data_IF_943116738267
#
_entry.id   IF_943116738267
#
_cell.length_a   1.000
_cell.length_b   1.000
_cell.length_c   1.000
_cell.angle_alpha   90.00
_cell.angle_beta   90.00
_cell.angle_gamma   90.00
#
_symmetry.space_group_name_H-M   'P 1'
#
loop_
_entity.id
_entity.type
_entity.pdbx_description
1 polymer ?
#
# COMPACT_ATOMS: atom_id res chain seq x y z
N UNK A 1 -26.82 -46.01 56.69
CA UNK A 1 -26.04 -46.49 55.08
C UNK A 1 -26.32 -46.37 53.59
N UNK A 2 -27.45 -46.36 53.09
CA UNK A 2 -28.33 -46.12 51.94
C UNK A 2 -28.10 -44.51 51.71
N UNK A 3 -28.18 -43.55 52.67
CA UNK A 3 -28.12 -42.06 52.46
C UNK A 3 -26.16 -41.91 52.53
N UNK A 4 -25.31 -42.11 53.11
CA UNK A 4 -24.22 -42.15 53.31
C UNK A 4 -23.77 -42.83 51.38
N UNK A 5 -24.05 -44.05 50.87
CA UNK A 5 -23.79 -43.96 49.67
C UNK A 5 -24.53 -43.32 48.47
N UNK A 6 -25.20 -42.58 48.95
CA UNK A 6 -25.71 -41.76 48.10
C UNK A 6 -25.25 -40.40 48.07
N UNK A 7 -25.00 -39.47 49.04
CA UNK A 7 -24.28 -38.81 49.03
C UNK A 7 -22.39 -38.34 48.59
N UNK A 8 -22.04 -39.56 48.73
CA UNK A 8 -20.67 -40.64 48.50
C UNK A 8 -20.84 -39.99 46.62
N UNK A 9 -22.14 -41.11 46.48
CA UNK A 9 -22.03 -41.25 44.52
C UNK A 9 -22.03 -39.88 44.11
N UNK A 10 -22.95 -38.86 44.53
CA UNK A 10 -23.33 -37.47 44.18
C UNK A 10 -21.49 -36.58 44.14
N UNK A 11 -20.79 -36.67 45.32
CA UNK A 11 -19.76 -36.36 45.52
C UNK A 11 -18.77 -36.51 44.57
N UNK A 12 -18.86 -37.99 44.15
CA UNK A 12 -18.13 -38.73 42.82
C UNK A 12 -18.44 -38.25 41.54
N UNK A 13 -19.57 -38.30 41.72
CA UNK A 13 -19.89 -37.61 39.93
C UNK A 13 -19.93 -36.18 40.14
N UNK A 14 -19.85 -35.18 41.13
CA UNK A 14 -19.46 -34.09 40.96
C UNK A 14 -17.88 -33.71 40.37
N UNK A 15 -16.64 -34.18 41.74
CA UNK A 15 -15.73 -34.82 41.25
C UNK A 15 -14.83 -35.16 39.61
N UNK A 16 -15.86 -35.75 39.31
CA UNK A 16 -15.46 -36.66 37.97
C UNK A 16 -15.89 -35.55 36.76
N UNK A 17 -17.17 -34.44 36.94
CA UNK A 17 -17.80 -33.55 35.96
C UNK A 17 -16.57 -32.51 36.31
N UNK A 18 -15.70 -32.30 37.41
CA UNK A 18 -15.04 -31.29 37.38
C UNK A 18 -13.48 -31.01 36.63
N UNK A 19 -13.15 -32.41 36.55
CA UNK A 19 -12.37 -33.35 36.77
C UNK A 19 -12.13 -33.26 34.96
N UNK A 20 -13.64 -33.76 34.33
CA UNK A 20 -13.32 -33.82 32.73
C UNK A 20 -13.75 -32.20 33.05
N UNK A 21 -14.18 -31.61 33.15
CA UNK A 21 -14.13 -30.01 32.63
C UNK A 21 -12.81 -29.35 32.42
N UNK A 22 -11.69 -30.10 33.87
CA UNK A 22 -10.51 -29.52 33.83
C UNK A 22 -10.25 -29.92 32.38
N UNK A 23 -9.96 -31.31 32.31
CA UNK A 23 -9.79 -32.49 31.19
C UNK A 23 -9.60 -31.71 30.07
N UNK A 24 -11.01 -30.80 29.79
CA UNK A 24 -11.48 -30.59 28.50
C UNK A 24 -11.12 -29.17 28.22
N UNK A 25 -10.52 -28.43 29.09
CA UNK A 25 -9.61 -27.21 29.68
C UNK A 25 -7.94 -27.34 29.25
N UNK A 26 -7.50 -28.83 29.43
CA UNK A 26 -6.36 -29.03 29.07
C UNK A 26 -5.72 -29.69 28.28
N UNK A 27 -6.71 -30.38 27.52
CA UNK A 27 -6.01 -31.51 26.62
C UNK A 27 -7.25 -29.96 25.28
N UNK A 28 -6.25 -29.90 25.02
CA UNK A 28 -6.66 -28.31 24.16
C UNK A 28 -5.93 -28.91 22.56
N UNK A 29 -7.15 -29.53 21.79
CA UNK A 29 -6.51 -29.87 20.35
C UNK A 29 -6.69 -28.58 19.55
N UNK A 30 -7.05 -27.29 19.54
CA UNK A 30 -7.02 -25.94 18.94
C UNK A 30 -5.54 -25.31 18.96
N UNK A 31 -5.39 -24.31 18.03
CA UNK A 31 -4.07 -23.96 17.47
C UNK A 31 -3.65 -22.78 18.54
N UNK A 32 -4.36 -22.10 19.56
CA UNK A 32 -4.33 -21.67 21.08
C UNK A 32 -5.24 -21.91 21.89
N UNK A 33 -4.43 -21.74 23.43
CA UNK A 33 -5.46 -22.12 24.55
C UNK A 33 -6.16 -21.24 24.48
N UNK A 34 -7.02 -21.58 25.49
CA UNK A 34 -8.42 -20.95 25.84
C UNK A 34 -8.03 -19.70 26.43
N UNK A 35 -7.19 -19.97 27.28
CA UNK A 35 -6.90 -18.38 28.28
C UNK A 35 -6.14 -17.60 27.35
N UNK A 36 -5.01 -17.93 26.28
CA UNK A 36 -4.56 -16.70 25.02
C UNK A 36 -6.22 -16.52 24.49
N UNK A 37 -6.84 -17.12 23.86
CA UNK A 37 -7.62 -16.46 23.16
C UNK A 37 -8.83 -15.58 23.98
N UNK A 38 -9.55 -15.46 24.92
CA UNK A 38 -9.97 -14.84 26.29
C UNK A 38 -8.63 -13.62 26.37
N UNK A 39 -7.46 -13.71 26.56
CA UNK A 39 -6.92 -12.93 26.62
C UNK A 39 -6.62 -11.96 25.11
N UNK A 40 -6.25 -12.16 23.95
CA UNK A 40 -6.47 -11.74 22.89
C UNK A 40 -7.75 -11.30 22.67
N UNK A 41 -8.95 -11.91 22.58
CA UNK A 41 -10.17 -11.31 22.68
C UNK A 41 -10.74 -9.82 23.39
N UNK A 42 -9.94 -9.91 24.55
CA UNK A 42 -10.27 -8.71 25.24
C UNK A 42 -8.98 -8.27 25.18
N UNK A 43 -7.78 -7.88 24.56
CA UNK A 43 -6.88 -6.77 23.98
C UNK A 43 -7.58 -6.23 22.57
N UNK A 44 -7.96 -6.91 21.78
CA UNK A 44 -8.85 -6.90 20.73
C UNK A 44 -9.83 -5.51 20.89
N UNK A 45 -10.73 -6.41 21.96
CA UNK A 45 -12.04 -5.36 22.08
C UNK A 45 -11.44 -4.02 22.61
N UNK A 46 -10.84 -3.88 23.71
CA UNK A 46 -10.23 -2.68 24.23
C UNK A 46 -9.51 -2.15 23.33
N UNK A 47 -8.65 -2.44 22.51
CA UNK A 47 -8.91 -1.38 21.26
C UNK A 47 -9.34 -0.67 20.58
N UNK A 48 -10.38 -1.61 19.88
CA UNK A 48 -11.54 -1.58 19.30
C UNK A 48 -12.54 0.06 19.72
N UNK A 49 -12.84 -0.66 21.29
CA UNK A 49 -13.80 0.54 21.88
C UNK A 49 -13.20 1.79 22.72
N UNK A 50 -12.13 1.38 22.91
CA UNK A 50 -11.12 2.01 24.18
C UNK A 50 -9.85 3.01 22.95
N UNK A 51 -9.58 2.25 22.58
CA UNK A 51 -8.42 2.54 21.44
C UNK A 51 -6.40 2.27 22.47
N UNK A 52 -7.54 1.59 23.61
CA UNK A 52 -6.22 1.12 24.26
C UNK A 52 -5.56 -0.01 24.11
N UNK A 53 -4.06 0.10 24.14
CA UNK A 53 -2.92 -0.76 24.03
C UNK A 53 -2.45 -1.11 22.58
N UNK A 54 -1.30 -1.03 22.39
CA UNK A 54 -0.55 -1.62 21.19
C UNK A 54 -0.57 -2.78 20.36
N UNK A 55 -1.15 -3.03 18.77
CA UNK A 55 -1.16 -4.62 18.67
C UNK A 55 0.15 -4.85 18.11
N UNK A 56 0.23 -5.73 17.62
CA UNK A 56 1.61 -6.34 17.06
C UNK A 56 1.00 -6.64 15.67
N UNK A 57 1.95 -7.27 14.86
CA UNK A 57 1.81 -7.09 13.49
C UNK A 57 1.05 -8.61 13.10
N UNK A 58 0.83 -9.88 14.01
CA UNK A 58 -0.37 -10.49 13.56
C UNK A 58 -1.77 -10.11 14.35
N UNK A 59 -1.68 -9.54 15.09
CA UNK A 59 -3.16 -8.96 15.81
C UNK A 59 -3.57 -7.92 14.72
N UNK A 60 -2.80 -7.08 13.96
CA UNK A 60 -3.19 -6.19 12.71
C UNK A 60 -3.85 -7.01 11.85
N UNK A 61 -2.99 -7.83 11.35
CA UNK A 61 -3.32 -8.52 10.36
C UNK A 61 -4.90 -9.61 10.73
N UNK A 62 -4.80 -9.62 11.84
CA UNK A 62 -6.21 -10.61 12.66
C UNK A 62 -7.13 -9.42 12.47
N UNK A 63 -7.24 -8.10 12.81
CA UNK A 63 -8.07 -7.09 12.94
C UNK A 63 -8.83 -6.93 11.59
N UNK A 64 -7.50 -6.73 10.07
CA UNK A 64 -7.51 -6.46 9.13
C UNK A 64 -8.57 -7.61 8.13
N UNK A 65 -8.41 -9.19 8.76
CA UNK A 65 -9.37 -10.24 8.17
C UNK A 65 -10.24 -9.72 8.27
N UNK A 66 -10.68 -9.97 9.89
CA UNK A 66 -11.89 -9.70 10.44
C UNK A 66 -12.97 -8.47 9.95
N UNK A 67 -12.27 -7.65 9.56
CA UNK A 67 -13.63 -6.44 8.76
C UNK A 67 -13.23 -6.14 7.11
N UNK A 68 -11.76 -6.79 6.87
CA UNK A 68 -11.77 -6.66 5.21
C UNK A 68 -12.20 -8.14 4.31
N UNK A 69 -11.70 -9.18 5.04
CA UNK A 69 -11.77 -10.39 4.35
C UNK A 69 -12.61 -11.39 4.53
N UNK A 70 -13.16 -11.61 5.54
CA UNK A 70 -14.22 -12.82 6.00
C UNK A 70 -15.20 -12.32 5.74
N UNK A 71 -16.30 -10.81 5.96
CA UNK A 71 -17.13 -11.19 6.09
C UNK A 71 -18.04 -10.69 4.73
N UNK A 72 -17.60 -10.05 3.95
CA UNK A 72 -18.28 -9.16 2.57
C UNK A 72 -17.39 -9.81 1.07
N UNK A 73 -16.59 -9.83 0.93
CA UNK A 73 -15.49 -10.17 -0.14
C UNK A 73 -14.53 -10.85 -0.09
N UNK A 74 -14.11 -11.24 -0.83
CA UNK A 74 -12.35 -12.38 -0.72
C UNK A 74 -11.43 -11.67 -0.33
N UNK A 75 -10.41 -11.77 0.03
CA UNK A 75 -8.86 -11.05 0.14
C UNK A 75 -8.72 -10.47 -1.49
N UNK A 76 -8.59 -11.35 -2.03
CA UNK A 76 -8.37 -10.53 -3.91
C UNK A 76 -8.96 -9.22 -4.33
N UNK A 77 -9.63 -8.93 -3.69
CA UNK A 77 -10.54 -7.85 -3.98
C UNK A 77 -9.57 -6.46 -3.47
N UNK A 78 -9.05 -6.79 -2.43
CA UNK A 78 -8.14 -5.88 -1.23
C UNK A 78 -6.39 -6.27 -1.86
N UNK A 79 -6.16 -7.36 -1.68
CA UNK A 79 -4.87 -7.83 -1.92
C UNK A 79 -4.30 -7.73 -3.21
N UNK A 80 -5.31 -7.60 -4.37
CA UNK A 80 -4.64 -7.33 -5.65
C UNK A 80 -4.67 -5.79 -6.27
N UNK A 81 -4.88 -4.99 -5.22
CA UNK A 81 -5.22 -3.68 -5.49
C UNK A 81 -3.98 -2.72 -5.13
N UNK A 82 -3.45 -1.84 -5.69
CA UNK A 82 -2.44 -0.94 -4.83
C UNK A 82 -2.89 0.46 -4.84
N UNK A 83 -3.19 0.83 -3.41
CA UNK A 83 -3.94 1.85 -3.35
C UNK A 83 -2.57 2.76 -2.10
N UNK A 84 -2.77 4.10 -2.39
CA UNK A 84 -2.03 4.71 -1.55
C UNK A 84 -2.36 5.01 0.00
N UNK A 85 -2.02 5.70 0.91
CA UNK A 85 -2.98 5.06 2.27
C UNK A 85 -4.06 6.27 2.62
N UNK A 86 -3.48 7.31 1.52
CA UNK A 86 -5.18 8.44 1.43
C UNK A 86 -6.11 7.59 0.97
N UNK A 87 -5.97 6.89 -0.20
CA UNK A 87 -7.04 6.32 -1.53
C UNK A 87 -7.54 4.98 -0.31
N UNK A 88 -6.33 4.51 0.34
CA UNK A 88 -6.96 3.53 1.30
C UNK A 88 -7.89 3.97 2.69
N UNK A 89 -7.71 5.02 3.34
CA UNK A 89 -8.38 5.75 3.98
C UNK A 89 -9.39 5.68 4.02
N UNK A 90 -10.04 6.51 2.57
CA UNK A 90 -11.42 6.76 1.75
C UNK A 90 -12.01 4.96 1.63
N UNK A 91 -11.60 4.58 1.01
CA UNK A 91 -11.93 2.91 0.83
C UNK A 91 -12.22 2.76 1.78
N UNK A 92 -11.78 2.36 3.25
CA UNK A 92 -12.37 1.85 4.14
C UNK A 92 -13.53 3.00 4.72
N UNK A 93 -13.11 4.17 5.01
CA UNK A 93 -14.32 4.79 5.17
C UNK A 93 -15.80 4.22 4.43
N UNK A 94 -15.93 4.53 3.03
CA UNK A 94 -16.68 4.17 2.18
C UNK A 94 -16.98 2.75 2.64
N UNK A 95 -16.28 2.05 2.90
CA UNK A 95 -16.60 0.41 3.53
C UNK A 95 -17.62 -0.14 4.88
N UNK A 96 -16.86 1.03 5.71
CA UNK A 96 -17.68 1.40 7.00
C UNK A 96 -19.04 2.55 7.15
N UNK A 97 -18.86 3.59 6.50
CA UNK A 97 -19.84 3.98 6.10
C UNK A 97 -20.74 4.01 5.05
N UNK A 98 -20.96 3.46 4.24
CA UNK A 98 -21.90 3.50 3.10
C UNK A 98 -21.78 1.71 2.94
N UNK A 99 -20.86 1.03 2.82
CA UNK A 99 -20.79 -0.73 2.42
C UNK A 99 -21.59 -1.15 3.55
N UNK A 100 -21.57 -0.63 4.90
CA UNK A 100 -21.76 -1.23 6.50
C UNK A 100 -20.99 -2.34 6.69
N UNK A 101 -19.57 -2.27 6.30
CA UNK A 101 -18.56 -2.71 6.89
C UNK A 101 -18.12 -2.50 8.86
N UNK A 102 -18.35 -3.46 9.52
CA UNK A 102 -18.45 -2.86 11.08
C UNK A 102 -16.63 -2.61 11.48
N UNK A 103 -16.02 -1.26 11.02
CA UNK A 103 -15.15 -0.91 11.29
C UNK A 103 -15.00 0.24 12.05
N UNK A 104 -14.57 0.54 13.73
CA UNK A 104 -14.20 2.03 14.56
C UNK A 104 -13.25 2.34 13.66
N UNK A 105 -13.32 3.85 14.19
CA UNK A 105 -11.71 4.27 13.81
C UNK A 105 -10.81 4.35 14.38
N UNK A 106 -10.83 3.49 15.23
CA UNK A 106 -9.30 3.38 15.93
C UNK A 106 -8.82 2.34 14.59
N UNK A 107 -9.78 1.40 14.16
CA UNK A 107 -9.50 0.11 13.21
C UNK A 107 -9.13 0.97 11.88
N UNK A 108 -9.98 2.09 11.81
CA UNK A 108 -9.84 2.83 10.30
C UNK A 108 -7.66 3.18 10.05
N UNK A 109 -7.57 4.11 10.81
CA UNK A 109 -6.18 3.93 11.15
C UNK A 109 -4.95 3.02 10.93
N UNK A 110 -5.22 1.86 11.68
CA UNK A 110 -4.48 0.55 11.96
C UNK A 110 -4.58 0.23 10.61
N UNK A 111 -5.83 -0.22 9.99
CA UNK A 111 -6.20 -0.80 8.47
C UNK A 111 -5.40 -0.16 7.62
N UNK A 112 -5.61 1.12 7.10
CA UNK A 112 -5.03 2.22 6.60
C UNK A 112 -3.13 2.05 6.66
N UNK A 113 -2.78 1.53 7.55
CA UNK A 113 -1.26 1.66 8.05
C UNK A 113 -1.04 0.77 7.31
N UNK A 114 -1.89 -0.89 7.82
CA UNK A 114 -1.91 -2.35 7.54
C UNK A 114 -1.43 -2.20 5.74
N UNK A 115 -2.74 -1.49 5.33
CA UNK A 115 -2.60 -1.65 3.69
C UNK A 115 -1.86 -1.07 3.39
N UNK A 116 -1.17 0.06 3.27
CA UNK A 116 -0.74 1.08 3.20
C UNK A 116 1.07 0.52 2.96
N UNK A 117 1.01 -0.37 4.23
CA UNK A 117 2.98 -0.99 3.92
C UNK A 117 2.57 -2.35 3.67
N UNK A 118 1.73 -2.90 3.07
CA UNK A 118 1.52 -4.34 2.22
C UNK A 118 1.42 -4.05 0.94
N UNK A 119 0.34 -3.16 0.39
CA UNK A 119 -0.52 -3.39 -0.85
C UNK A 119 -0.55 -1.56 -1.15
N UNK A 120 0.57 -0.67 -0.64
CA UNK A 120 0.53 0.41 -0.92
C UNK A 120 1.12 0.90 -2.40
N UNK A 121 0.22 1.99 -3.46
CA UNK A 121 0.65 2.21 -4.43
C UNK A 121 1.95 2.96 -4.58
N UNK A 122 3.02 3.20 -5.56
CA UNK A 122 4.09 3.63 -5.06
C UNK A 122 3.76 5.26 -5.22
N UNK A 123 2.64 6.03 -5.49
CA UNK A 123 2.21 7.24 -5.78
C UNK A 123 2.27 7.91 -4.20
N UNK A 124 3.25 8.70 -3.76
CA UNK A 124 2.89 8.65 -2.61
C UNK A 124 1.94 9.76 -2.16
N UNK A 125 0.55 9.48 -1.27
CA UNK A 125 -0.35 10.51 -1.60
C UNK A 125 -0.09 10.51 0.40
N UNK A 126 0.15 9.83 1.46
CA UNK A 126 0.68 10.19 2.76
C UNK A 126 2.00 11.41 2.48
N UNK A 127 1.68 12.28 2.22
CA UNK A 127 2.64 13.54 2.23
C UNK A 127 2.13 14.49 3.05
N UNK A 128 2.43 15.03 4.37
CA UNK A 128 2.50 16.24 4.80
C UNK A 128 1.76 16.98 3.78
N UNK A 129 1.07 18.15 4.27
CA UNK A 129 0.66 19.38 3.55
C UNK A 129 1.61 19.61 2.49
N UNK A 130 2.69 20.16 2.88
CA UNK A 130 3.87 20.71 2.82
C UNK A 130 4.50 19.94 1.43
N UNK A 131 4.81 18.48 1.78
CA UNK A 131 5.20 17.63 0.88
C UNK A 131 4.55 16.97 -0.33
N UNK A 132 3.04 16.98 0.17
CA UNK A 132 2.68 17.20 -1.14
C UNK A 132 2.45 18.19 -2.72
N UNK A 133 2.55 19.42 -1.63
CA UNK A 133 2.68 20.94 -2.35
C UNK A 133 4.28 20.66 -3.22
N UNK A 134 5.42 20.53 -2.28
CA UNK A 134 6.32 20.59 -3.00
C UNK A 134 6.77 19.09 -4.05
N UNK A 135 6.39 17.90 -4.23
CA UNK A 135 6.14 17.29 -4.78
C UNK A 135 5.38 17.41 -6.48
N UNK A 136 4.13 17.49 -5.78
CA UNK A 136 3.64 18.45 -6.96
C UNK A 136 4.05 19.68 -7.86
N UNK A 137 4.45 20.37 -7.12
CA UNK A 137 4.95 21.82 -7.44
C UNK A 137 6.44 21.04 -8.73
N UNK A 138 7.51 20.44 -7.97
CA UNK A 138 8.85 20.23 -7.98
C UNK A 138 8.89 19.05 -8.89
N UNK A 139 8.31 17.59 -8.73
CA UNK A 139 8.56 16.70 -8.96
C UNK A 139 7.69 16.10 -9.93
N UNK A 140 6.29 15.76 -9.44
CA UNK A 140 5.57 15.64 -10.66
C UNK A 140 5.06 16.57 -11.62
N UNK A 141 4.96 15.62 -13.16
CA UNK A 141 4.17 15.97 -14.43
C UNK A 141 3.56 15.24 -14.80
N UNK A 142 2.28 15.66 -15.40
CA UNK A 142 0.94 14.83 -15.87
C UNK A 142 0.70 15.54 -16.62
N UNK A 143 0.40 14.97 -17.96
CA UNK A 143 -0.14 15.15 -19.05
C UNK A 143 -1.78 15.10 -19.36
N UNK A 144 -2.21 14.87 -18.38
CA UNK A 144 -3.79 14.80 -17.67
C UNK A 144 -4.57 14.41 -18.68
N UNK A 145 -4.06 13.36 -19.32
CA UNK A 145 -4.52 12.33 -19.84
C UNK A 145 -5.13 13.14 -21.43
N UNK A 146 -4.44 12.34 -22.76
CA UNK A 146 -4.71 12.67 -23.86
C UNK A 146 -5.09 10.66 -24.41
N UNK A 147 -6.10 11.26 -25.03
CA UNK A 147 -6.26 10.18 -26.15
C UNK A 147 -7.27 9.20 -25.12
N UNK A 148 -7.83 9.14 -23.72
CA UNK A 148 -7.97 7.97 -23.07
C UNK A 148 -6.36 7.32 -22.05
N UNK A 149 -5.45 7.92 -22.55
CA UNK A 149 -4.24 7.40 -21.63
C UNK A 149 -3.29 8.88 -21.10
N UNK A 150 -3.97 8.54 -19.90
CA UNK A 150 -3.23 9.52 -18.93
C UNK A 150 -1.80 9.08 -18.22
N UNK A 151 -0.86 9.67 -18.46
CA UNK A 151 0.37 9.69 -17.77
C UNK A 151 1.47 10.40 -16.82
N UNK A 152 1.58 10.19 -16.00
CA UNK A 152 2.29 10.81 -14.94
C UNK A 152 3.71 10.10 -14.34
N UNK A 153 4.57 11.49 -14.81
CA UNK A 153 6.00 11.53 -14.64
C UNK A 153 6.40 11.59 -12.58
N UNK A 154 6.35 11.34 -12.07
CA UNK A 154 7.31 11.51 -10.75
C UNK A 154 9.19 11.46 -11.08
N UNK A 155 10.01 12.53 -10.86
CA UNK A 155 11.00 13.00 -10.35
C UNK A 155 11.52 11.70 -9.32
N UNK A 156 12.24 11.47 -9.07
CA UNK A 156 12.82 10.60 -8.09
C UNK A 156 14.45 10.85 -7.50
N UNK A 157 14.11 12.15 -7.54
CA UNK A 157 16.14 12.69 -7.11
C UNK A 157 15.90 12.14 -5.61
N UNK A 158 17.24 12.73 -4.56
CA UNK A 158 17.71 11.94 -2.75
C UNK A 158 16.07 12.72 -2.14
N UNK A 159 15.88 13.96 -2.60
CA UNK A 159 15.18 15.04 -1.86
C UNK A 159 13.43 14.02 -2.29
N UNK A 160 13.27 13.35 -2.87
CA UNK A 160 11.78 12.38 -3.15
C UNK A 160 11.95 11.75 -1.67
N UNK A 161 12.73 10.52 -2.18
CA UNK A 161 12.75 9.80 -0.82
C UNK A 161 12.63 10.69 0.87
N UNK A 162 13.74 11.60 0.83
CA UNK A 162 13.33 12.53 2.08
C UNK A 162 11.79 12.69 2.44
N UNK A 163 11.36 13.15 1.14
CA UNK A 163 9.51 13.59 1.19
C UNK A 163 8.64 12.54 1.43
N UNK A 164 8.92 11.20 0.81
CA UNK A 164 7.88 10.43 1.02
C UNK A 164 8.38 9.22 2.04
N UNK A 165 9.32 9.54 3.28
CA UNK A 165 9.66 8.49 4.54
C UNK A 165 10.52 7.60 4.15
N UNK A 166 10.90 7.13 2.93
CA UNK A 166 11.63 6.01 2.84
C UNK A 166 11.45 4.61 2.88
N UNK A 167 10.36 4.44 2.23
CA UNK A 167 9.95 2.90 1.71
C UNK A 167 9.72 2.65 0.71
N UNK A 168 10.61 3.06 -0.73
CA UNK A 168 9.76 2.80 -1.92
C UNK A 168 10.44 1.60 -2.54
N UNK A 169 9.78 1.06 -3.47
CA UNK A 169 10.40 -0.22 -4.32
C UNK A 169 11.58 0.30 -5.01
N UNK A 170 11.87 1.39 -5.34
CA UNK A 170 12.58 2.69 -6.44
C UNK A 170 13.76 2.19 -5.48
N UNK A 171 14.29 2.68 -4.33
CA UNK A 171 15.29 2.92 -3.46
C UNK A 171 16.07 1.87 -3.78
N UNK A 172 15.82 0.58 -4.53
CA UNK A 172 16.57 -0.08 -4.76
C UNK A 172 18.21 0.08 -5.68
N UNK A 173 16.99 0.86 -6.82
CA UNK A 173 18.21 1.51 -7.97
C UNK A 173 19.48 2.84 -7.75
N UNK A 174 19.16 3.19 -6.50
CA UNK A 174 20.09 3.88 -6.02
C UNK A 174 19.92 5.35 -6.50
N UNK A 175 19.35 6.60 -6.28
CA UNK A 175 18.82 7.74 -6.78
C UNK A 175 20.36 8.65 -6.86
N UNK A 176 21.11 8.85 -6.26
CA UNK A 176 22.69 8.62 -6.43
C UNK A 176 23.77 8.98 -7.59
N UNK A 177 23.16 7.49 -8.18
CA UNK A 177 23.69 6.97 -9.30
C UNK A 177 23.26 7.11 -10.92
N UNK A 178 21.85 7.56 -10.80
CA UNK A 178 21.26 7.16 -12.05
C UNK A 178 20.00 8.55 -11.77
N UNK A 179 19.36 9.00 -13.27
CA UNK A 179 18.00 9.74 -12.78
C UNK A 179 17.12 8.84 -13.40
N UNK A 180 16.26 8.81 -12.11
CA UNK A 180 14.34 7.99 -12.41
C UNK A 180 13.63 8.89 -12.01
N UNK A 181 12.74 7.79 -12.96
CA UNK A 181 11.37 8.92 -13.03
C UNK A 181 10.36 7.43 -12.84
N UNK A 182 9.45 7.41 -11.67
CA UNK A 182 8.19 6.81 -11.17
C UNK A 182 7.08 6.99 -12.59
N UNK A 183 6.92 6.00 -13.22
CA UNK A 183 5.91 6.27 -14.62
C UNK A 183 4.61 5.55 -14.13
N UNK A 184 3.45 6.43 -14.06
CA UNK A 184 2.12 5.96 -14.57
C UNK A 184 1.36 5.90 -15.29
N UNK A 185 0.89 5.03 -15.74
CA UNK A 185 0.10 4.72 -17.15
C UNK A 185 -1.20 4.72 -16.17
N UNK A 186 -2.59 5.06 -16.91
CA UNK A 186 -3.98 4.68 -16.60
C UNK A 186 -4.67 5.19 -18.05
N UNK A 187 -6.24 4.42 -17.81
CA UNK A 187 -6.77 4.63 -19.23
C UNK A 187 -8.08 4.36 -17.96
N UNK A 188 -9.28 5.17 -18.62
CA UNK A 188 -10.85 5.66 -18.06
C UNK A 188 -11.27 4.21 -18.70
N UNK A 189 -11.60 3.38 -19.83
CA UNK A 189 -12.48 2.95 -20.79
C UNK A 189 -11.72 1.46 -21.31
N UNK A 190 -10.46 1.62 -21.84
CA UNK A 190 -9.57 0.65 -22.44
C UNK A 190 -8.03 -0.02 -21.52
N UNK A 191 -8.61 -1.15 -21.93
CA UNK A 191 -6.81 -1.90 -21.45
C UNK A 191 -5.89 -1.36 -22.03
N UNK A 192 -5.11 -1.21 -20.89
CA UNK A 192 -3.33 -0.65 -21.23
C UNK A 192 -2.72 -1.81 -22.53
N UNK A 193 -2.12 -0.85 -23.32
CA UNK A 193 -1.39 -2.03 -24.38
C UNK A 193 -0.28 -2.22 -23.75
N UNK A 194 0.73 -2.97 -24.32
CA UNK A 194 2.20 -3.00 -23.67
C UNK A 194 3.28 -1.93 -23.93
N UNK A 195 3.68 -0.69 -23.55
CA UNK A 195 4.38 -0.04 -23.66
C UNK A 195 5.84 0.01 -23.39
N UNK A 196 6.60 -0.12 -24.62
CA UNK A 196 8.16 -0.43 -24.40
C UNK A 196 8.62 0.72 -24.52
N UNK A 197 8.67 1.48 -22.88
CA UNK A 197 9.13 3.16 -22.65
C UNK A 197 10.55 2.68 -22.85
N UNK A 198 11.66 1.89 -22.24
CA UNK A 198 13.10 1.66 -23.43
C UNK A 198 13.01 1.98 -24.43
N UNK A 199 11.92 2.13 -25.00
CA UNK A 199 12.40 2.55 -26.96
C UNK A 199 11.73 3.67 -26.82
N UNK A 200 10.33 3.90 -26.39
CA UNK A 200 9.76 4.77 -26.75
C UNK A 200 9.93 6.62 -25.96
N UNK A 201 10.47 6.42 -24.90
CA UNK A 201 11.26 7.62 -24.25
C UNK A 201 13.25 7.86 -24.29
N UNK A 202 12.66 9.72 -24.56
CA UNK A 202 14.12 10.00 -24.36
C UNK A 202 14.26 10.81 -23.70
N UNK A 203 15.33 11.55 -22.77
CA UNK A 203 15.89 11.94 -21.66
C UNK A 203 16.84 13.00 -22.58
N UNK A 204 15.85 14.72 -22.53
CA UNK A 204 16.82 15.68 -23.39
C UNK A 204 17.38 16.36 -21.92
N UNK A 205 18.57 17.04 -21.87
CA UNK A 205 19.13 17.89 -21.13
C UNK A 205 19.05 19.33 -21.78
N UNK A 206 18.78 20.40 -21.04
CA UNK A 206 18.81 21.91 -21.72
C UNK A 206 20.13 22.12 -22.58
N UNK A 207 21.31 21.07 -22.42
CA UNK A 207 22.42 21.50 -23.33
C UNK A 207 22.36 20.57 -24.64
N UNK A 208 20.76 20.16 -25.01
CA UNK A 208 20.70 19.88 -26.15
C UNK A 208 21.31 18.02 -26.41
N UNK A 209 21.67 17.77 -24.98
CA UNK A 209 22.43 16.06 -24.67
C UNK A 209 20.97 15.73 -24.91
N UNK A 210 21.14 14.48 -25.75
CA UNK A 210 19.99 13.31 -25.54
C UNK A 210 20.61 11.60 -24.96
N UNK A 211 19.89 11.43 -24.10
CA UNK A 211 20.60 10.11 -23.50
C UNK A 211 18.97 9.00 -23.63
N UNK A 212 19.12 7.77 -23.74
CA UNK A 212 18.71 6.98 -23.81
C UNK A 212 18.10 5.62 -22.63
N UNK A 213 16.65 5.73 -22.33
CA UNK A 213 16.42 4.66 -20.97
C UNK A 213 17.77 3.47 -20.93
N UNK A 214 18.12 3.34 -19.99
CA UNK A 214 18.54 2.05 -19.25
C UNK A 214 18.22 0.99 -19.09
N UNK A 215 16.77 0.79 -18.58
CA UNK A 215 16.17 0.44 -18.40
C UNK A 215 14.49 0.98 -18.50
N UNK A 216 13.08 0.25 -18.74
CA UNK A 216 11.72 0.27 -18.07
C UNK A 216 11.94 -0.76 -17.88
N UNK A 217 11.51 -0.70 -16.39
CA UNK A 217 10.77 -2.06 -15.74
C UNK A 217 8.92 -2.01 -15.12
N UNK A 218 8.67 -2.47 -15.38
CA UNK A 218 6.32 -2.89 -15.10
C UNK A 218 6.75 -3.30 -13.49
N UNK A 219 6.62 -2.31 -12.27
CA UNK A 219 6.66 -2.47 -11.00
C UNK A 219 5.26 -2.77 -10.68
N UNK A 220 4.43 -2.53 -11.20
CA UNK A 220 2.48 -3.41 -11.06
C UNK A 220 2.23 -2.78 -12.22
N UNK A 221 0.44 -3.77 -12.36
CA UNK A 221 -0.03 -4.04 -13.11
C UNK A 221 -1.62 -4.22 -12.14
N UNK A 222 -2.92 -3.45 -12.67
CA UNK A 222 -4.00 -3.52 -12.02
C UNK A 222 -4.35 -4.77 -13.11
N UNK A 223 -5.03 -5.64 -12.10
CA UNK A 223 -5.68 -6.66 -12.80
C UNK A 223 -6.51 -6.77 -13.85
N UNK A 224 -7.20 -5.81 -14.52
CA UNK A 224 -8.52 -5.24 -15.12
C UNK A 224 -7.01 -4.39 -16.78
N UNK A 225 -5.91 -4.03 -16.06
CA UNK A 225 -4.84 -3.28 -16.68
C UNK A 225 -5.56 -1.73 -17.10
N UNK A 226 -6.35 -1.37 -16.18
CA UNK A 226 -6.41 0.12 -16.13
C UNK A 226 -5.48 0.98 -15.53
N UNK A 227 -4.31 0.58 -15.25
CA UNK A 227 -3.31 1.18 -14.40
C UNK A 227 -1.90 -0.19 -14.63
N UNK A 228 -0.77 0.81 -14.86
CA UNK A 228 0.42 0.48 -15.11
C UNK A 228 1.18 1.31 -14.43
N UNK A 229 2.20 0.93 -13.07
CA UNK A 229 2.98 1.52 -12.52
C UNK A 229 4.58 0.88 -13.05
N UNK A 230 5.73 1.86 -13.43
CA UNK A 230 6.56 1.35 -13.09
C UNK A 230 8.02 2.37 -13.53
N UNK A 231 9.26 1.80 -13.59
CA UNK A 231 10.70 2.72 -13.00
C UNK A 231 11.13 2.58 -14.88
N UNK A 232 11.32 3.85 -15.16
CA UNK A 232 12.04 4.04 -16.35
C UNK A 232 13.32 4.93 -15.66
N UNK A 233 14.38 4.27 -15.95
CA UNK A 233 15.98 4.72 -15.64
C UNK A 233 17.17 5.06 -16.61
N UNK A 234 17.33 6.11 -16.39
CA UNK A 234 18.53 7.04 -16.92
C UNK A 234 19.81 7.26 -16.62
N UNK A 235 20.84 7.26 -17.67
CA UNK A 235 21.82 7.43 -17.16
C UNK A 235 22.27 9.08 -16.61
N UNK A 236 23.52 9.58 -15.64
CA UNK A 236 23.17 11.23 -15.45
C UNK A 236 23.33 12.23 -16.59
N UNK A 237 22.38 13.13 -16.51
CA UNK A 237 22.15 14.60 -17.59
C UNK A 237 23.61 15.31 -17.43
N UNK A 238 24.42 14.91 -16.40
CA UNK A 238 25.98 15.58 -16.47
C UNK A 238 25.41 16.82 -15.41
N UNK A 239 26.84 17.15 -14.61
CA UNK A 239 26.49 18.62 -13.95
C UNK A 239 26.03 20.22 -14.40
N UNK A 240 25.93 19.86 -15.36
CA UNK A 240 25.76 21.62 -16.11
C UNK A 240 24.07 22.04 -16.28
N UNK A 241 23.55 20.75 -16.27
CA UNK A 241 22.33 20.91 -17.16
C UNK A 241 21.00 21.71 -16.10
N UNK A 242 20.71 22.90 -17.12
CA UNK A 242 19.65 23.17 -16.35
C UNK A 242 18.17 23.38 -15.36
N UNK A 243 17.96 22.30 -16.77
CA UNK A 243 16.67 21.19 -16.52
C UNK A 243 16.96 19.81 -17.86
N UNK A 244 15.87 19.30 -17.63
CA UNK A 244 15.83 17.94 -18.19
C UNK A 244 14.36 17.69 -19.15
N UNK A 245 13.92 17.01 -19.79
CA UNK A 245 13.11 16.73 -20.57
C UNK A 245 13.16 15.57 -21.24
N UNK A 246 11.86 14.33 -20.00
CA UNK A 246 11.25 13.54 -20.89
C UNK A 246 10.42 13.65 -21.55
N UNK A 247 10.96 13.37 -22.99
CA UNK A 247 9.61 12.65 -24.24
C UNK A 247 9.31 11.58 -24.47
N UNK A 248 8.33 11.35 -24.42
CA UNK A 248 7.39 9.86 -24.84
C UNK A 248 7.32 10.03 -26.49
N UNK A 249 7.37 8.79 -27.15
CA UNK A 249 7.39 8.82 -28.23
C UNK A 249 5.89 8.05 -28.70
N UNK A 250 5.05 8.21 -29.59
CA UNK A 250 4.24 7.14 -30.27
C UNK A 250 3.18 6.24 -29.50
N UNK A 251 3.11 6.85 -28.35
CA UNK A 251 2.14 6.89 -27.82
C UNK A 251 0.01 6.94 -28.21
N UNK A 252 -0.60 6.75 -27.80
CA UNK A 252 -1.64 6.51 -28.58
C UNK A 252 -2.45 8.29 -28.20
N UNK A 253 -2.91 8.81 -29.43
CA UNK A 253 -3.47 9.96 -29.18
C UNK A 253 -1.93 11.38 -29.85
N UNK A 254 -0.98 10.95 -29.42
CA UNK A 254 -0.09 11.91 -29.31
C UNK A 254 1.66 11.66 -29.99
N UNK A 255 1.63 12.20 -31.00
CA UNK A 255 3.02 11.91 -32.03
C UNK A 255 4.08 11.74 -30.55
N UNK A 256 3.86 12.88 -29.72
CA UNK A 256 5.19 13.46 -28.78
C UNK A 256 4.75 13.81 -27.42
N UNK A 257 5.20 13.58 -26.34
CA UNK A 257 4.86 13.80 -24.95
C UNK A 257 6.12 14.56 -24.55
N UNK A 258 5.78 15.67 -23.70
CA UNK A 258 6.96 16.15 -23.41
C UNK A 258 6.66 16.50 -21.68
N UNK A 259 7.84 16.23 -20.62
CA UNK A 259 7.33 16.11 -19.13
C UNK A 259 9.04 17.19 -18.82
N UNK A 260 9.08 18.48 -18.33
CA UNK A 260 9.92 18.84 -17.91
C UNK A 260 10.15 19.62 -16.82
N UNK A 261 11.25 19.18 -16.43
CA UNK A 261 12.19 19.56 -15.03
C UNK A 261 13.25 20.60 -14.97
N UNK A 262 12.80 21.90 -13.66
CA UNK A 262 14.20 22.77 -13.92
C UNK A 262 15.24 22.12 -12.85
N UNK A 263 16.32 22.27 -12.88
CA UNK A 263 17.43 21.51 -12.33
C UNK A 263 18.59 22.77 -11.79
N UNK A 264 18.91 22.95 -10.28
CA UNK A 264 18.84 21.85 -9.77
C UNK A 264 17.37 21.72 -8.81
N UNK A 265 17.26 20.58 -8.42
CA UNK A 265 15.59 20.79 -7.39
C UNK A 265 15.93 21.13 -6.62
N UNK A 266 14.83 22.35 -5.78
CA UNK A 266 15.19 22.55 -4.71
C UNK A 266 15.05 21.43 -3.40
N UNK A 267 15.72 22.02 -1.92
CA UNK A 267 15.63 21.40 -0.97
C UNK A 267 14.06 21.25 -0.87
N UNK A 268 14.17 19.71 0.08
CA UNK A 268 12.45 19.42 0.35
C UNK A 268 12.45 19.89 1.85
N UNK A 269 11.31 20.95 1.84
CA UNK A 269 10.56 21.25 3.25
C UNK A 269 11.16 20.29 4.79
#
# INVERSE_FOLDING_TARGET
MKTFFVSLAVFLGFLASLASMLFLILVDTSPMGKAEYLAQTAKLSLFRYAGVGKLDDREIELVYKGACTRKCHSRDVVERSAHSAREWEDIINRMGGINGARITKNEISLITSYLAKRYGSNIPTVLSEQGGRYLKKHLWRSDFGESDLYVDLIYTPVEYFKVVGGSSKVEGYGAAGYILFKVYLNTHQNKLDVYPLDKLAVLKTSSGREISPLLWKVVYDSSDFHHREGLLVFDKAGRDAASITVVLNDLPGQKERFFQWKLPIPESP
#
